data_IF_184484801053
#
_entry.id   IF_184484801053
#
_cell.length_a   1.000
_cell.length_b   1.000
_cell.length_c   1.000
_cell.angle_alpha   90.00
_cell.angle_beta   90.00
_cell.angle_gamma   90.00
#
_symmetry.space_group_name_H-M   'P 1'
#
loop_
_entity.id
_entity.type
_entity.pdbx_description
1 polymer ?
#
# COMPACT_ATOMS: atom_id res chain seq x y z
N UNK A 1 -27.26 -14.28 15.84
CA UNK A 1 -25.55 -14.29 15.70
C UNK A 1 -25.26 -13.51 14.83
N UNK A 2 -24.86 -12.30 15.47
CA UNK A 2 -24.25 -11.06 15.05
C UNK A 2 -22.97 -11.47 14.45
N UNK A 3 -22.79 -11.53 13.02
CA UNK A 3 -21.58 -11.50 12.13
C UNK A 3 -20.79 -10.30 12.87
N UNK A 4 -19.73 -10.74 13.94
CA UNK A 4 -18.78 -9.56 14.02
C UNK A 4 -18.15 -8.93 12.93
N UNK A 5 -17.75 -7.32 12.99
CA UNK A 5 -16.69 -7.31 12.05
C UNK A 5 -15.55 -7.63 12.08
N UNK A 6 -14.54 -8.34 12.43
CA UNK A 6 -13.90 -8.85 12.74
C UNK A 6 -13.40 -10.08 11.42
N UNK A 7 -14.16 -10.33 10.68
CA UNK A 7 -14.02 -11.45 9.70
C UNK A 7 -13.59 -10.59 8.20
N UNK A 8 -13.58 -8.89 8.37
CA UNK A 8 -13.52 -8.29 7.05
C UNK A 8 -11.68 -7.96 7.09
N UNK A 9 -11.48 -7.59 7.99
CA UNK A 9 -9.88 -6.98 8.12
C UNK A 9 -9.14 -7.74 7.93
N UNK A 10 -8.86 -9.52 7.86
CA UNK A 10 -7.92 -10.57 7.90
C UNK A 10 -7.99 -10.92 6.54
N UNK A 11 -8.49 -10.27 5.64
CA UNK A 11 -8.50 -10.93 3.85
C UNK A 11 -7.54 -11.01 3.61
N UNK A 12 -6.53 -12.13 4.35
CA UNK A 12 -5.64 -12.72 3.53
C UNK A 12 -5.67 -12.86 2.12
N UNK A 13 -4.89 -12.54 1.03
CA UNK A 13 -5.13 -13.31 -0.36
C UNK A 13 -6.15 -14.27 -0.46
N UNK A 14 -7.16 -13.96 -0.83
CA UNK A 14 -8.38 -15.31 -1.58
C UNK A 14 -7.70 -15.82 -2.94
N UNK A 15 -7.34 -16.91 -3.23
CA UNK A 15 -7.18 -17.52 -4.09
C UNK A 15 -7.72 -18.62 -5.11
N UNK A 16 -8.80 -18.61 -5.88
CA UNK A 16 -9.43 -19.67 -6.62
C UNK A 16 -9.05 -19.95 -7.74
N UNK A 17 -9.04 -21.89 -7.54
CA UNK A 17 -8.37 -22.60 -9.04
C UNK A 17 -9.53 -21.96 -9.98
N UNK A 18 -8.50 -21.98 -11.04
CA UNK A 18 -9.51 -22.06 -12.19
C UNK A 18 -10.81 -22.82 -12.93
N UNK A 19 -10.79 -24.02 -12.00
CA UNK A 19 -11.89 -24.93 -11.80
C UNK A 19 -12.99 -24.38 -10.94
N UNK A 20 -12.92 -23.38 -9.95
CA UNK A 20 -13.47 -23.47 -9.07
C UNK A 20 -13.50 -24.49 -8.02
N UNK A 21 -12.82 -24.91 -7.64
CA UNK A 21 -12.73 -26.46 -6.80
C UNK A 21 -11.81 -26.38 -6.12
N UNK A 22 -11.20 -25.54 -6.01
CA UNK A 22 -9.95 -25.12 -4.86
C UNK A 22 -9.85 -23.63 -4.34
N UNK A 23 -10.72 -23.45 -3.30
CA UNK A 23 -10.07 -21.74 -2.39
C UNK A 23 -8.69 -22.30 -1.60
N UNK A 24 -7.96 -20.99 -2.15
CA UNK A 24 -6.52 -21.08 -0.68
C UNK A 24 -7.23 -19.76 0.14
N UNK A 25 -7.04 -19.46 1.18
CA UNK A 25 -6.88 -18.19 1.97
C UNK A 25 -6.23 -18.25 3.29
N UNK A 26 -5.71 -17.10 3.79
CA UNK A 26 -5.17 -16.90 5.30
C UNK A 26 -5.74 -16.52 6.08
N UNK A 27 -5.84 -17.07 7.18
CA UNK A 27 -6.20 -17.01 7.87
C UNK A 27 -5.53 -17.16 9.81
N UNK A 28 -6.00 -16.45 10.32
CA UNK A 28 -4.94 -16.06 11.99
C UNK A 28 -3.71 -16.59 11.23
N UNK A 29 -3.28 -16.55 10.38
CA UNK A 29 -1.17 -16.74 10.25
C UNK A 29 -1.13 -17.62 9.32
N UNK A 30 -2.20 -18.77 9.70
CA UNK A 30 -1.99 -19.98 8.51
C UNK A 30 -2.80 -20.20 7.35
N UNK A 31 -2.08 -20.44 6.35
CA UNK A 31 -2.46 -20.88 5.35
C UNK A 31 -3.51 -22.31 5.06
N UNK A 32 -4.35 -21.74 4.10
CA UNK A 32 -5.88 -22.65 4.45
C UNK A 32 -6.18 -22.89 3.26
N UNK A 33 -6.48 -24.57 2.66
CA UNK A 33 -7.10 -24.61 1.57
C UNK A 33 -8.46 -25.16 1.73
N UNK A 34 -9.62 -25.18 0.47
CA UNK A 34 -10.45 -25.35 0.96
C UNK A 34 -10.77 -26.59 -0.48
N UNK A 35 -11.31 -27.67 -0.50
CA UNK A 35 -11.02 -28.40 -1.71
C UNK A 35 -13.57 -28.22 -2.17
N UNK A 36 -13.34 -27.61 -1.97
CA UNK A 36 -15.04 -27.62 -2.52
C UNK A 36 -15.89 -28.95 -3.07
N UNK A 37 -15.37 -29.93 -3.56
CA UNK A 37 -15.66 -31.04 -4.20
C UNK A 37 -15.65 -31.91 -3.10
N UNK A 38 -14.42 -32.03 -2.20
CA UNK A 38 -13.93 -33.17 -0.98
C UNK A 38 -15.17 -32.79 0.26
N UNK A 39 -15.60 -31.05 -0.39
CA UNK A 39 -15.87 -30.77 0.90
C UNK A 39 -15.10 -30.61 2.43
N UNK A 40 -13.50 -30.29 2.10
CA UNK A 40 -12.78 -30.64 2.62
C UNK A 40 -11.92 -29.53 3.16
N UNK A 41 -11.41 -28.91 4.59
CA UNK A 41 -10.65 -27.87 4.75
C UNK A 41 -9.40 -28.59 5.39
N UNK A 42 -7.90 -28.11 4.79
CA UNK A 42 -7.06 -28.13 5.25
C UNK A 42 -6.15 -27.47 5.41
N UNK A 43 -5.24 -27.47 6.45
CA UNK A 43 -4.66 -25.99 6.84
C UNK A 43 -2.98 -26.73 6.25
N UNK A 44 -2.43 -25.49 5.67
CA UNK A 44 -0.91 -25.79 4.73
C UNK A 44 0.04 -25.35 6.06
N UNK A 45 -0.22 -25.28 6.74
CA UNK A 45 0.99 -24.24 7.41
C UNK A 45 1.13 -23.05 7.69
N UNK A 46 1.74 -22.68 8.47
CA UNK A 46 1.78 -21.02 9.05
C UNK A 46 2.60 -19.95 7.80
N UNK A 47 2.13 -19.08 7.38
CA UNK A 47 2.27 -18.37 6.38
C UNK A 47 4.00 -17.60 6.87
N UNK A 48 4.86 -17.76 5.66
CA UNK A 48 6.44 -17.36 6.44
C UNK A 48 6.24 -15.94 6.36
N UNK A 49 6.81 -15.43 7.63
CA UNK A 49 6.91 -13.65 7.67
C UNK A 49 7.45 -12.91 6.55
N UNK A 50 7.86 -13.71 5.44
CA UNK A 50 8.38 -12.38 4.27
C UNK A 50 7.04 -11.92 3.62
N UNK A 51 5.25 -13.45 3.84
CA UNK A 51 4.39 -13.44 2.94
C UNK A 51 3.04 -12.75 3.97
N UNK A 52 3.45 -12.79 5.63
CA UNK A 52 2.84 -11.61 6.39
C UNK A 52 2.70 -10.21 5.74
N UNK A 53 1.19 -10.03 5.42
CA UNK A 53 0.88 -8.63 5.07
C UNK A 53 1.15 -7.89 6.28
N UNK A 54 2.76 -7.12 5.79
CA UNK A 54 2.66 -5.87 7.47
C UNK A 54 1.53 -5.30 6.69
N UNK A 55 1.11 -4.48 8.34
CA UNK A 55 0.23 -3.83 8.13
C UNK A 55 1.16 -2.48 7.64
N UNK A 56 0.84 -1.76 6.67
CA UNK A 56 1.32 -0.22 6.18
C UNK A 56 2.12 0.76 6.92
N UNK A 57 1.68 0.78 8.38
CA UNK A 57 2.24 1.15 9.73
C UNK A 57 3.44 0.36 10.13
N UNK A 58 3.40 -0.43 9.72
CA UNK A 58 4.51 -1.32 10.20
C UNK A 58 5.57 -1.14 9.42
N UNK A 59 5.74 -0.87 8.18
CA UNK A 59 6.87 -1.11 7.53
C UNK A 59 7.56 0.18 6.92
N UNK A 60 7.57 0.96 7.77
CA UNK A 60 7.90 2.53 7.76
C UNK A 60 9.74 2.50 8.82
N UNK A 61 9.59 1.06 9.82
CA UNK A 61 10.57 1.28 10.59
C UNK A 61 11.77 0.39 9.98
N UNK A 62 13.10 0.89 9.65
CA UNK A 62 14.45 0.06 9.00
C UNK A 62 14.63 -0.78 10.14
N UNK A 63 14.21 -0.85 11.56
CA UNK A 63 14.95 -2.05 12.25
C UNK A 63 13.57 -3.08 11.87
N UNK A 64 12.94 -2.74 11.57
CA UNK A 64 12.01 -4.24 11.35
C UNK A 64 11.59 -4.63 9.70
N UNK A 65 12.16 -3.91 9.20
CA UNK A 65 12.31 -4.15 7.37
C UNK A 65 12.91 -5.52 7.58
N UNK A 66 12.44 -5.77 6.36
CA UNK A 66 13.25 -7.22 5.55
C UNK A 66 13.62 -7.31 4.32
N UNK A 67 15.23 -7.41 4.21
CA UNK A 67 15.29 -7.42 2.76
C UNK A 67 14.26 -7.62 1.45
N UNK A 68 14.75 -7.35 0.62
CA UNK A 68 13.36 -7.31 -0.56
C UNK A 68 13.95 -7.70 -1.53
N UNK A 69 13.99 -9.28 -2.06
CA UNK A 69 15.15 -9.88 -2.89
C UNK A 69 13.92 -9.13 -4.98
N UNK A 70 14.73 -8.80 -6.07
CA UNK A 70 14.40 -8.68 -7.00
C UNK A 70 14.19 -9.75 -7.89
N UNK A 71 12.90 -9.54 -8.58
CA UNK A 71 12.19 -10.76 -9.66
C UNK A 71 13.41 -11.69 -10.16
N UNK A 72 14.17 -11.05 -10.78
CA UNK A 72 15.37 -12.08 -11.51
C UNK A 72 16.12 -12.25 -10.52
N UNK A 73 16.28 -12.28 -9.28
CA UNK A 73 17.08 -13.20 -7.94
C UNK A 73 18.31 -12.35 -7.67
N UNK A 74 19.13 -11.33 -9.00
CA UNK A 74 20.05 -10.33 -8.89
C UNK A 74 20.80 -10.01 -7.89
N UNK A 75 19.75 -9.56 -7.01
CA UNK A 75 19.60 -8.35 -6.38
C UNK A 75 18.60 -8.21 -4.94
N UNK A 76 19.24 -7.55 -3.74
CA UNK A 76 18.40 -7.72 -2.85
C UNK A 76 18.65 -6.02 -2.51
N UNK A 77 17.07 -5.25 -2.20
CA UNK A 77 17.05 -3.63 -1.80
C UNK A 77 16.47 -4.16 -0.43
N UNK A 78 17.34 -3.05 0.69
CA UNK A 78 16.62 -3.07 1.63
C UNK A 78 17.45 -1.28 1.87
N UNK A 79 17.11 -1.38 3.55
CA UNK A 79 16.97 0.27 4.37
C UNK A 79 18.48 0.06 5.00
N UNK A 80 18.93 1.01 5.12
CA UNK A 80 20.45 1.09 6.16
C UNK A 80 20.71 2.14 6.11
N UNK A 81 20.71 3.24 7.41
CA UNK A 81 21.29 4.28 7.64
C UNK A 81 20.06 5.58 7.20
N UNK A 82 18.64 5.04 6.99
CA UNK A 82 17.97 5.66 6.58
C UNK A 82 17.35 5.93 5.14
N UNK A 83 18.75 5.30 4.15
CA UNK A 83 18.44 5.28 2.60
C UNK A 83 18.54 4.13 1.87
N UNK A 84 18.13 3.94 1.15
CA UNK A 84 18.11 2.55 0.10
C UNK A 84 19.21 2.13 -0.46
N UNK A 85 19.51 0.87 -0.02
CA UNK A 85 20.65 0.43 -0.79
C UNK A 85 20.29 -1.07 -1.39
N UNK A 86 21.00 -1.42 -2.46
CA UNK A 86 20.63 -2.58 -3.15
C UNK A 86 22.45 -3.73 -3.25
N UNK A 87 21.79 -4.85 -2.99
CA UNK A 87 23.13 -5.49 -2.60
C UNK A 87 22.95 -6.75 -4.08
N UNK A 88 24.46 -6.79 -4.76
CA UNK A 88 24.58 -8.13 -5.75
C UNK A 88 24.30 -9.08 -4.81
N UNK A 89 23.46 -10.29 -5.54
CA UNK A 89 23.68 -11.50 -4.92
C UNK A 89 24.97 -12.02 -5.10
N UNK A 90 25.74 -12.16 -6.47
CA UNK A 90 26.17 -13.04 -6.99
C UNK A 90 28.00 -12.19 -6.17
N UNK A 91 28.10 -11.04 -5.79
CA UNK A 91 29.09 -10.61 -5.32
C UNK A 91 29.63 -10.60 -3.82
N UNK A 92 28.06 -10.06 -3.33
CA UNK A 92 28.12 -9.70 -2.05
C UNK A 92 28.21 -8.13 -2.07
N UNK A 93 28.38 -7.38 -3.01
CA UNK A 93 28.92 -5.95 -3.08
C UNK A 93 27.33 -5.07 -2.80
N UNK A 94 27.48 -4.42 -2.04
CA UNK A 94 26.52 -3.28 -1.48
C UNK A 94 26.53 -1.67 -2.58
N UNK A 95 25.59 -1.02 -3.12
CA UNK A 95 25.61 0.01 -4.14
C UNK A 95 24.58 1.03 -2.93
N UNK A 96 25.03 2.11 -2.64
CA UNK A 96 23.72 2.75 -1.99
C UNK A 96 22.75 3.76 -3.14
N UNK A 97 21.46 3.81 -3.35
CA UNK A 97 20.81 4.67 -4.03
C UNK A 97 20.45 6.05 -4.02
N UNK A 98 20.32 5.93 -2.37
CA UNK A 98 20.05 7.09 -1.69
C UNK A 98 20.56 8.15 -0.47
N UNK A 99 21.40 9.39 -0.99
CA UNK A 99 21.87 9.84 -0.06
C UNK A 99 21.85 10.72 1.18
N UNK A 100 20.31 11.22 0.98
CA UNK A 100 19.67 12.47 1.57
C UNK A 100 18.77 11.50 3.02
N UNK A 101 18.94 10.45 3.32
CA UNK A 101 17.82 10.09 4.12
C UNK A 101 18.69 10.36 5.35
N UNK A 102 17.67 11.11 6.42
CA UNK A 102 17.89 11.38 7.70
C UNK A 102 16.73 10.88 8.71
N UNK A 103 16.94 10.36 10.16
CA UNK A 103 15.98 10.52 10.96
C UNK A 103 15.01 11.54 11.63
N UNK A 104 15.14 12.59 10.85
CA UNK A 104 13.61 13.09 10.02
C UNK A 104 13.37 13.70 8.98
N UNK A 105 13.99 12.56 7.58
CA UNK A 105 13.38 12.32 6.54
C UNK A 105 13.99 11.49 5.74
N UNK A 106 13.21 10.25 6.09
CA UNK A 106 13.81 8.92 5.91
C UNK A 106 13.16 7.74 4.91
N UNK A 107 13.47 7.20 3.88
CA UNK A 107 12.84 6.25 3.22
C UNK A 107 12.23 5.34 4.04
N UNK A 108 10.92 4.55 3.42
CA UNK A 108 10.55 3.29 3.72
C UNK A 108 11.18 2.36 3.51
N UNK A 109 10.96 1.29 4.54
CA UNK A 109 11.15 -0.36 4.14
C UNK A 109 9.99 -1.00 3.37
N UNK A 110 8.99 -0.14 2.72
CA UNK A 110 8.08 -0.58 1.71
C UNK A 110 8.86 -0.33 0.59
N UNK A 111 9.41 -1.55 0.09
CA UNK A 111 10.80 -1.02 -1.28
C UNK A 111 9.49 -2.36 -2.24
N UNK A 112 9.59 -1.75 -3.56
CA UNK A 112 8.86 -2.60 -4.07
C UNK A 112 9.95 -2.60 -5.80
N UNK A 113 10.22 -3.57 -6.18
CA UNK A 113 11.05 -3.79 -7.67
C UNK A 113 10.40 -3.69 -8.90
N UNK A 114 10.43 -2.96 -9.72
CA UNK A 114 10.04 -3.24 -11.00
C UNK A 114 10.01 -4.32 -11.86
N UNK A 115 8.84 -4.82 -12.19
CA UNK A 115 8.81 -6.32 -12.77
C UNK A 115 9.68 -6.99 -13.85
N UNK A 116 11.19 -5.55 -14.37
CA UNK A 116 12.14 -5.80 -15.26
C UNK A 116 13.56 -5.90 -14.26
N UNK A 117 13.44 -5.78 -13.19
CA UNK A 117 14.11 -5.93 -11.77
C UNK A 117 15.20 -4.67 -12.30
N UNK A 118 14.99 -3.68 -12.97
CA UNK A 118 16.00 -2.63 -13.47
C UNK A 118 15.73 -1.46 -12.26
N UNK A 119 14.81 -1.21 -11.21
CA UNK A 119 14.20 -0.05 -10.64
C UNK A 119 13.99 -0.57 -9.35
N UNK A 120 13.85 0.30 -8.29
CA UNK A 120 13.10 0.19 -7.30
C UNK A 120 12.51 1.60 -6.62
N UNK A 121 11.18 1.51 -6.10
CA UNK A 121 10.30 2.12 -5.98
C UNK A 121 9.93 2.27 -4.40
N UNK A 122 10.16 3.19 -3.61
CA UNK A 122 9.65 3.55 -2.23
C UNK A 122 9.04 4.75 -1.97
N UNK A 123 8.86 4.90 -0.32
CA UNK A 123 8.12 6.63 -0.08
C UNK A 123 9.50 7.61 0.60
N UNK A 124 10.13 8.35 0.54
CA UNK A 124 10.50 8.90 1.34
C UNK A 124 10.07 10.18 2.25
N UNK A 125 9.92 9.75 3.20
CA UNK A 125 8.97 10.25 4.07
C UNK A 125 9.30 10.94 5.45
N UNK A 126 8.73 12.01 5.62
CA UNK A 126 8.96 13.16 6.50
C UNK A 126 8.06 12.77 7.98
N UNK A 127 8.56 12.22 8.57
CA UNK A 127 7.51 11.99 9.82
C UNK A 127 7.26 12.99 10.80
N UNK A 128 6.60 13.11 11.78
CA UNK A 128 6.29 13.99 12.90
C UNK A 128 5.91 13.58 14.49
N UNK A 129 5.96 14.20 15.09
CA UNK A 129 5.94 13.63 16.48
C UNK A 129 4.79 12.51 16.91
N UNK A 130 4.99 11.89 17.41
CA UNK A 130 4.16 10.95 17.63
C UNK A 130 3.23 11.32 19.00
N UNK A 131 1.71 11.67 18.83
CA UNK A 131 0.55 12.08 19.55
C UNK A 131 0.24 10.72 20.33
N UNK A 132 -0.40 11.05 21.90
CA UNK A 132 -1.35 10.19 22.38
C UNK A 132 -2.62 10.65 23.08
N UNK A 133 -3.29 10.38 22.85
CA UNK A 133 -4.52 9.94 24.57
C UNK A 133 -4.30 8.99 25.39
N UNK A 134 -4.82 9.88 26.19
CA UNK A 134 -4.87 8.63 27.56
C UNK A 134 -5.94 8.04 28.14
N UNK A 135 -6.19 6.92 28.73
CA UNK A 135 -7.77 6.56 29.37
C UNK A 135 -7.12 5.57 30.63
N UNK A 136 -7.23 5.86 31.41
CA UNK A 136 -7.70 4.90 32.74
C UNK A 136 -8.76 3.96 32.44
N UNK A 137 -8.19 2.57 32.88
CA UNK A 137 -9.18 1.22 32.97
C UNK A 137 -9.12 1.36 34.58
N UNK A 138 -10.12 1.72 35.41
CA UNK A 138 -10.73 1.75 36.48
C UNK A 138 -10.59 0.41 37.24
N UNK A 139 -11.35 -0.57 36.35
CA UNK A 139 -11.31 -1.88 37.52
C UNK A 139 -10.82 -2.70 36.53
N UNK A 140 -9.14 -2.90 36.16
CA UNK A 140 -8.63 -4.18 34.98
C UNK A 140 -9.05 -5.52 35.71
N UNK A 141 -9.07 -6.84 34.94
CA UNK A 141 -9.78 -8.10 35.40
C UNK A 141 -8.19 -9.02 35.99
N UNK A 142 -7.23 -8.78 36.10
CA UNK A 142 -6.37 -9.26 36.64
C UNK A 142 -5.17 -8.05 37.51
N UNK A 143 -5.53 -7.02 37.76
CA UNK A 143 -5.13 -6.59 39.19
C UNK A 143 -5.96 -5.48 39.71
N UNK A 144 -5.79 -4.99 41.14
CA UNK A 144 -7.24 -4.26 41.94
C UNK A 144 -6.55 -2.88 41.65
N UNK A 145 -5.42 -2.14 41.27
CA UNK A 145 -5.11 -1.04 40.63
C UNK A 145 -5.36 -1.07 39.63
N UNK A 146 -6.29 1.22 38.96
CA UNK A 146 -5.73 1.02 37.93
C UNK A 146 -5.34 0.73 36.84
N UNK A 147 -5.38 0.89 36.06
CA UNK A 147 -4.29 1.43 34.62
C UNK A 147 -4.43 1.87 33.65
N UNK A 148 -3.41 2.71 33.71
CA UNK A 148 -2.90 3.29 32.51
C UNK A 148 -2.52 3.53 31.14
N UNK A 149 -3.77 3.54 30.42
CA UNK A 149 -3.23 3.33 28.74
C UNK A 149 -3.03 4.26 28.16
N UNK A 150 -2.07 4.27 26.97
CA UNK A 150 -1.79 5.24 25.98
C UNK A 150 -2.30 4.82 24.57
N UNK A 151 -3.07 5.25 24.15
CA UNK A 151 -3.03 5.11 22.45
C UNK A 151 -3.09 6.17 21.89
N UNK A 152 -1.89 5.58 20.24
CA UNK A 152 -1.47 6.83 19.23
C UNK A 152 -2.70 7.01 18.38
N UNK A 153 -2.90 8.42 18.35
CA UNK A 153 -4.09 9.21 18.28
C UNK A 153 -3.46 10.76 17.63
N UNK A 154 -3.63 11.13 16.33
CA UNK A 154 -3.65 12.35 15.55
C UNK A 154 -4.99 13.05 15.96
N UNK A 155 -5.21 14.12 16.45
CA UNK A 155 -6.38 14.69 16.43
C UNK A 155 -6.67 15.69 15.53
N UNK A 156 -8.00 15.65 14.90
CA UNK A 156 -8.24 16.94 13.66
C UNK A 156 -7.02 18.51 14.32
N UNK A 157 -6.31 18.65 12.96
CA UNK A 157 -5.13 19.52 12.81
C UNK A 157 -3.97 19.66 13.29
N UNK A 158 -4.16 18.11 13.54
CA UNK A 158 -2.22 17.83 14.44
C UNK A 158 -1.54 17.57 12.82
N UNK A 159 -0.25 18.07 12.98
CA UNK A 159 0.86 17.31 12.15
C UNK A 159 0.56 15.96 11.39
N UNK A 160 0.59 15.46 10.08
CA UNK A 160 0.22 14.24 9.96
C UNK A 160 1.70 14.40 9.07
N UNK A 161 2.79 12.88 8.67
CA UNK A 161 3.63 12.33 8.15
C UNK A 161 3.02 12.05 6.39
N UNK A 162 4.13 12.88 5.85
CA UNK A 162 4.18 13.63 4.69
C UNK A 162 5.73 12.13 3.71
N UNK A 163 4.33 11.93 2.76
CA UNK A 163 5.30 10.77 1.92
C UNK A 163 5.44 11.37 0.60
N UNK A 164 6.74 10.91 -0.21
CA UNK A 164 6.92 11.36 -1.51
C UNK A 164 7.27 10.31 -1.77
N UNK A 165 6.31 9.57 -2.85
CA UNK A 165 7.22 8.02 -3.92
C UNK A 165 8.45 8.95 -4.49
N UNK A 166 8.87 7.96 -4.72
CA UNK A 166 10.01 7.99 -5.79
C UNK A 166 10.96 6.95 -6.37
N UNK A 167 11.34 6.43 -6.94
CA UNK A 167 12.37 5.71 -7.93
C UNK A 167 13.28 6.00 -8.32
N UNK A 168 14.35 5.00 -8.06
CA UNK A 168 15.52 4.62 -8.01
C UNK A 168 16.05 3.75 -9.06
N UNK A 169 16.59 4.45 -9.91
CA UNK A 169 17.40 2.97 -11.18
C UNK A 169 18.86 2.34 -10.29
N UNK A 170 18.84 0.99 -10.32
CA UNK A 170 19.76 -0.12 -9.85
C UNK A 170 21.24 0.65 -10.40
N UNK A 171 21.29 0.14 -11.76
CA UNK A 171 22.30 0.50 -12.38
C UNK A 171 23.32 1.97 -12.90
N UNK A 172 22.21 2.57 -12.99
CA UNK A 172 23.24 4.66 -13.56
C UNK A 172 23.23 5.20 -11.44
N UNK A 173 21.96 4.90 -10.93
CA UNK A 173 21.30 5.30 -9.21
C UNK A 173 21.07 6.43 -9.63
N UNK A 174 20.55 6.64 -10.96
CA UNK A 174 19.12 7.94 -11.16
C UNK A 174 18.50 8.07 -10.25
N UNK A 175 17.87 8.82 -9.53
CA UNK A 175 16.56 9.20 -8.99
C UNK A 175 16.18 10.12 -10.05
N UNK A 176 14.52 9.39 -9.42
CA UNK A 176 13.28 9.91 -10.03
C UNK A 176 12.07 10.16 -8.95
N UNK A 177 12.35 11.57 -8.47
CA UNK A 177 11.12 12.19 -7.20
C UNK A 177 10.83 13.40 -7.66
N UNK A 178 9.15 13.10 -7.34
CA UNK A 178 8.08 14.01 -8.74
C UNK A 178 8.22 15.14 -8.01
N UNK A 179 7.92 16.19 -8.61
CA UNK A 179 6.75 17.36 -7.90
C UNK A 179 5.94 16.92 -7.21
N UNK A 180 5.46 17.73 -5.81
CA UNK A 180 4.25 16.92 -5.07
C UNK A 180 2.66 17.84 -4.87
N UNK A 181 2.94 18.83 -6.26
CA UNK A 181 1.32 19.91 -6.74
C UNK A 181 0.35 19.23 -6.47
N UNK A 182 0.25 17.58 -7.42
CA UNK A 182 -0.87 17.03 -7.17
C UNK A 182 -1.32 16.29 -5.92
N UNK A 183 -0.38 16.01 -4.53
CA UNK A 183 -0.40 15.41 -3.57
C UNK A 183 -0.09 16.18 -2.18
N UNK A 184 -0.03 17.41 -2.21
CA UNK A 184 0.72 18.04 -1.30
C UNK A 184 0.00 18.83 0.05
N UNK A 185 -1.47 18.36 0.25
CA UNK A 185 -2.09 18.47 1.71
C UNK A 185 -2.42 16.59 2.12
N UNK A 186 -1.52 16.22 2.16
CA UNK A 186 -1.82 14.94 2.68
C UNK A 186 -2.38 14.01 3.76
N UNK A 187 -3.96 13.46 3.73
CA UNK A 187 -4.08 12.90 4.66
C UNK A 187 -3.24 11.41 4.66
N UNK A 188 -3.27 10.89 3.67
CA UNK A 188 -2.53 9.71 3.30
C UNK A 188 -1.79 9.37 2.21
N UNK A 189 -0.69 8.86 1.70
CA UNK A 189 -0.38 8.22 0.71
C UNK A 189 -0.53 6.57 0.40
N UNK A 190 -0.64 6.08 -0.10
CA UNK A 190 -0.73 4.66 0.19
C UNK A 190 -0.29 4.21 -1.37
N UNK A 191 1.09 2.95 -1.40
CA UNK A 191 2.20 2.73 -2.44
C UNK A 191 3.23 2.95 -2.60
N UNK A 192 4.15 2.57 -3.42
CA UNK A 192 3.98 3.07 -4.83
C UNK A 192 3.59 1.57 -5.25
N UNK A 193 3.01 0.88 -6.14
CA UNK A 193 3.27 -0.17 -7.04
C UNK A 193 3.33 -0.02 -8.16
N UNK A 194 4.27 -1.32 -8.91
CA UNK A 194 4.73 -1.39 -10.09
C UNK A 194 3.43 -1.38 -11.24
N UNK A 195 3.64 -0.46 -12.26
CA UNK A 195 2.72 -1.05 -13.79
C UNK A 195 3.44 -2.46 -14.21
N UNK A 196 2.40 -3.39 -14.88
CA UNK A 196 3.56 -4.28 -15.13
C UNK A 196 4.48 -3.87 -16.95
N UNK A 197 4.62 -2.98 -17.19
CA UNK A 197 5.87 -2.85 -17.95
C UNK A 197 6.84 -2.14 -17.55
N UNK A 198 6.87 -1.50 -16.26
CA UNK A 198 7.89 -0.85 -15.81
C UNK A 198 8.05 0.25 -15.53
N UNK A 199 7.12 1.17 -16.48
CA UNK A 199 6.94 2.16 -16.64
C UNK A 199 6.77 2.97 -16.03
N UNK A 200 6.17 2.73 -15.41
CA UNK A 200 5.67 3.83 -14.16
C UNK A 200 5.19 3.15 -12.98
N UNK A 201 4.85 3.79 -11.59
CA UNK A 201 4.61 3.47 -10.39
C UNK A 201 2.89 4.41 -10.54
N UNK A 202 1.69 3.51 -9.81
CA UNK A 202 0.96 3.89 -9.16
C UNK A 202 0.68 3.99 -7.32
N UNK A 203 0.19 5.23 -7.33
CA UNK A 203 0.01 5.52 -5.88
C UNK A 203 -1.35 6.16 -5.49
N UNK A 204 -1.97 6.09 -4.03
CA UNK A 204 -3.31 6.42 -4.10
C UNK A 204 -3.19 7.58 -3.04
N UNK A 205 -3.78 8.57 -3.39
CA UNK A 205 -3.42 9.85 -2.66
C UNK A 205 -5.29 9.85 -1.88
N UNK A 206 -5.53 10.47 -0.69
CA UNK A 206 -6.53 11.13 0.51
C UNK A 206 -5.77 12.22 0.90
N UNK A 207 -6.36 13.43 0.36
CA UNK A 207 -6.45 14.71 0.57
C UNK A 207 -6.97 14.89 2.21
N UNK A 208 -6.09 15.60 3.10
CA UNK A 208 -6.73 15.90 4.31
C UNK A 208 -7.89 17.18 4.40
N UNK A 209 -9.28 16.58 4.98
CA UNK A 209 -10.22 16.93 5.00
C UNK A 209 -11.18 15.82 3.90
N UNK A 210 -10.77 14.94 3.27
CA UNK A 210 -11.25 13.63 2.50
C UNK A 210 -12.19 14.26 1.22
N UNK A 211 -11.68 15.80 0.87
CA UNK A 211 -13.11 15.99 -0.31
C UNK A 211 -12.22 15.80 -2.03
N UNK A 212 -10.82 15.28 -1.79
CA UNK A 212 -10.28 14.93 -3.17
C UNK A 212 -9.27 13.63 -2.67
N UNK A 213 -9.64 12.62 -3.76
CA UNK A 213 -9.26 11.53 -3.70
C UNK A 213 -8.29 10.69 -5.10
N UNK A 214 -7.44 10.65 -5.19
CA UNK A 214 -6.75 10.54 -6.37
C UNK A 214 -6.21 9.34 -6.57
N UNK A 215 -6.02 8.52 -7.71
CA UNK A 215 -5.06 7.56 -8.58
C UNK A 215 -4.08 8.36 -9.12
N UNK A 216 -2.69 8.10 -8.64
CA UNK A 216 -1.82 8.88 -9.51
C UNK A 216 -0.52 8.05 -9.84
N UNK A 217 -0.45 8.21 -10.87
CA UNK A 217 0.46 7.87 -12.11
C UNK A 217 1.90 8.72 -11.82
N UNK A 218 3.33 7.98 -11.16
CA UNK A 218 4.56 8.45 -11.54
C UNK A 218 5.25 8.19 -12.61
N UNK A 219 5.96 8.46 -13.71
CA UNK A 219 6.53 7.76 -14.84
C UNK A 219 7.96 7.58 -14.74
N UNK A 220 8.36 6.84 -14.24
CA UNK A 220 9.90 5.81 -14.11
C UNK A 220 10.79 6.69 -15.36
N UNK A 221 10.03 7.41 -16.25
CA UNK A 221 11.22 7.86 -17.29
C UNK A 221 11.24 9.85 -16.97
N UNK A 222 10.14 10.13 -16.80
CA UNK A 222 9.74 11.53 -16.88
C UNK A 222 9.88 12.04 -15.74
N UNK A 223 9.71 10.96 -14.69
CA UNK A 223 9.67 11.84 -13.25
C UNK A 223 8.11 12.77 -13.17
N UNK A 224 7.42 12.86 -14.18
CA UNK A 224 6.32 13.44 -14.35
C UNK A 224 4.70 12.41 -13.55
N UNK A 225 3.89 13.10 -12.57
CA UNK A 225 3.13 12.99 -11.56
C UNK A 225 1.47 13.18 -13.19
N UNK A 226 0.75 12.66 -13.29
CA UNK A 226 -0.82 12.42 -13.66
C UNK A 226 -1.24 11.66 -13.22
N UNK A 227 -2.70 12.16 -12.19
CA UNK A 227 -3.99 11.69 -12.08
C UNK A 227 -4.14 10.49 -13.13
N UNK A 228 -4.77 9.51 -12.85
CA UNK A 228 -5.33 8.03 -13.28
C UNK A 228 -7.01 8.37 -13.22
N UNK A 229 -7.43 8.70 -11.81
CA UNK A 229 -8.79 8.96 -11.25
C UNK A 229 -8.87 10.09 -10.53
N UNK A 230 -9.57 10.73 -10.13
CA UNK A 230 -9.55 11.95 -9.01
C UNK A 230 -10.99 12.03 -8.88
N UNK A 231 -11.17 11.45 -7.56
CA UNK A 231 -12.96 11.82 -7.18
C UNK A 231 -12.90 12.96 -6.19
N UNK A 232 -13.68 14.04 -6.43
CA UNK A 232 -13.92 15.22 -5.43
C UNK A 232 -15.62 15.02 -4.80
N UNK A 233 -15.23 15.39 -3.63
CA UNK A 233 -16.97 16.02 -3.46
C UNK A 233 -16.48 17.43 -2.21
N UNK A 234 -18.15 18.20 -2.40
CA UNK A 234 -18.26 19.42 -1.36
C UNK A 234 -17.97 18.99 -0.36
N UNK A 235 -18.28 17.91 0.31
CA UNK A 235 -18.40 17.67 1.78
C UNK A 235 -16.94 15.98 1.81
N UNK A 236 -17.46 15.37 1.51
CA UNK A 236 -16.75 13.86 1.91
C UNK A 236 -16.37 12.59 1.06
N UNK A 237 -15.43 11.94 0.27
CA UNK A 237 -14.87 11.03 -0.48
C UNK A 237 -14.70 9.63 0.04
N UNK A 238 -15.93 8.89 0.13
CA UNK A 238 -16.05 7.79 1.09
C UNK A 238 -14.36 6.84 0.63
N UNK A 239 -13.49 7.25 1.23
CA UNK A 239 -12.15 6.72 0.76
C UNK A 239 -12.37 5.26 1.57
N UNK A 240 -12.86 4.97 2.48
CA UNK A 240 -13.24 3.43 3.15
C UNK A 240 -13.47 2.44 2.86
N UNK A 241 -14.30 2.31 1.58
CA UNK A 241 -14.89 1.84 0.66
C UNK A 241 -14.92 1.42 -1.09
N UNK A 242 -13.19 2.33 -0.91
CA UNK A 242 -12.85 2.18 -2.31
C UNK A 242 -12.59 0.91 -3.21
N UNK A 243 -13.22 0.23 -4.26
CA UNK A 243 -12.51 -0.94 -4.53
C UNK A 243 -11.97 -0.13 -6.08
N UNK A 244 -10.59 -1.17 -5.89
CA UNK A 244 -9.69 -0.44 -7.27
C UNK A 244 -9.04 -2.27 -7.84
N UNK A 245 -9.26 -2.74 -8.93
CA UNK A 245 -8.35 -3.76 -9.49
C UNK A 245 -7.89 -3.18 -11.05
N UNK A 246 -6.20 -3.05 -11.09
CA UNK A 246 -5.69 -3.20 -12.68
C UNK A 246 -6.11 -4.52 -12.98
N UNK A 247 -6.47 -4.41 -14.32
CA UNK A 247 -6.40 -5.30 -15.14
C UNK A 247 -4.78 -6.32 -15.37
N UNK A 248 -4.91 -7.10 -16.22
CA UNK A 248 -2.93 -7.56 -16.40
C UNK A 248 -2.46 -7.09 -17.39
N UNK A 249 -3.16 -6.36 -18.61
CA UNK A 249 -2.84 -5.84 -19.28
C UNK A 249 -2.08 -4.49 -18.91
N UNK A 250 -2.79 -4.15 -17.61
CA UNK A 250 -2.11 -2.63 -17.26
C UNK A 250 -2.34 -1.49 -17.77
N UNK A 251 -3.65 -1.73 -18.71
CA UNK A 251 -4.16 -0.48 -19.73
C UNK A 251 -5.27 0.06 -19.05
N UNK A 252 -6.25 -1.07 -18.20
CA UNK A 252 -7.54 -1.02 -17.82
C UNK A 252 -7.71 -1.37 -16.23
N UNK A 253 -8.62 -0.56 -15.66
CA UNK A 253 -8.83 -1.08 -13.97
C UNK A 253 -10.00 -0.74 -13.89
N UNK A 254 -10.61 -1.36 -13.03
CA UNK A 254 -11.77 -1.38 -12.53
C UNK A 254 -11.73 -0.67 -11.38
N UNK A 255 -12.42 0.23 -11.22
CA UNK A 255 -13.01 1.64 -10.39
C UNK A 255 -13.81 2.06 -9.44
N UNK A 256 -14.90 1.82 -8.35
CA UNK A 256 -15.70 1.81 -7.75
C UNK A 256 -15.85 3.33 -7.39
N UNK A 257 -16.54 4.08 -7.71
CA UNK A 257 -17.23 5.67 -8.06
C UNK A 257 -18.96 6.23 -7.83
N UNK A 258 -19.01 7.17 -6.66
CA UNK A 258 -19.83 7.51 -6.30
C UNK A 258 -20.03 8.79 -6.95
N UNK A 259 -19.82 8.83 -8.13
CA UNK A 259 -20.06 10.24 -8.95
C UNK A 259 -21.45 10.71 -9.86
N UNK A 260 -22.05 9.61 -9.56
CA UNK A 260 -23.51 9.98 -9.82
C UNK A 260 -24.13 9.26 -9.06
N UNK A 261 -24.18 9.65 -7.89
CA UNK A 261 -25.00 9.67 -6.35
C UNK A 261 -25.21 8.13 -5.99
N UNK A 262 -24.60 7.05 -6.73
CA UNK A 262 -24.58 5.93 -6.49
C UNK A 262 -23.34 4.94 -6.14
N UNK A 263 -22.99 4.42 -5.55
CA UNK A 263 -21.87 3.45 -5.73
C UNK A 263 -21.51 2.51 -6.51
N UNK A 264 -21.21 2.77 -7.70
CA UNK A 264 -20.92 2.13 -8.64
C UNK A 264 -19.36 1.40 -8.85
N UNK A 265 -19.31 0.60 -10.05
CA UNK A 265 -18.03 0.15 -10.73
C UNK A 265 -18.05 0.72 -11.91
N UNK A 266 -16.75 1.07 -12.63
CA UNK A 266 -16.57 1.91 -13.89
C UNK A 266 -15.29 0.93 -14.13
N UNK A 267 -15.25 1.28 -15.80
CA UNK A 267 -14.08 0.32 -16.28
C UNK A 267 -13.42 1.46 -16.73
N UNK A 268 -11.97 1.43 -16.25
CA UNK A 268 -11.07 3.27 -16.40
C UNK A 268 -10.19 2.72 -17.48
N UNK A 269 -9.50 3.52 -18.98
CA UNK A 269 -8.54 3.19 -19.31
C UNK A 269 -7.86 4.12 -18.71
N UNK A 270 -6.26 3.56 -18.63
CA UNK A 270 -5.61 4.21 -17.65
C UNK A 270 -4.03 4.99 -18.57
N UNK A 271 -4.90 4.41 -19.83
CA UNK A 271 -4.47 5.66 -21.09
C UNK A 271 -4.53 6.80 -20.89
N UNK A 272 -5.82 6.97 -21.38
CA UNK A 272 -6.59 8.32 -21.37
C UNK A 272 -6.87 8.60 -19.98
N UNK A 273 -6.78 8.34 -19.17
CA UNK A 273 -7.57 8.45 -17.74
C UNK A 273 -8.82 8.98 -17.63
N UNK A 274 -10.02 8.55 -18.19
CA UNK A 274 -11.22 8.20 -18.33
C UNK A 274 -11.64 6.93 -18.23
N UNK A 275 -13.08 7.16 -17.81
CA UNK A 275 -13.65 6.30 -17.89
C UNK A 275 -14.44 5.57 -19.65
N UNK A 276 -14.07 4.24 -19.85
CA UNK A 276 -14.61 3.94 -20.32
C UNK A 276 -16.09 3.44 -20.80
N UNK A 277 -16.70 3.09 -19.91
CA UNK A 277 -17.70 2.58 -19.33
C UNK A 277 -18.40 2.46 -18.24
N UNK A 278 -19.27 2.48 -17.46
CA UNK A 278 -20.12 2.04 -16.10
C UNK A 278 -20.40 0.63 -16.11
N UNK A 279 -20.04 -0.04 -15.51
CA UNK A 279 -20.54 -1.82 -15.25
C UNK A 279 -21.61 -2.01 -14.69
N UNK A 280 -21.56 -1.03 -13.10
CA UNK A 280 -22.85 -1.76 -12.52
C UNK A 280 -23.72 0.08 -12.58
N UNK A 281 -25.11 -0.48 -12.36
CA UNK A 281 -26.69 0.81 -12.52
C UNK A 281 -27.29 0.23 -11.94
N UNK A 282 -27.85 0.96 -11.52
CA UNK A 282 -29.27 0.85 -10.54
C UNK A 282 -29.38 2.00 -8.82
N UNK A 283 -30.12 2.21 -8.59
CA UNK A 283 -30.25 3.30 -6.98
C UNK A 283 -30.05 1.94 -5.81
N UNK A 284 -28.69 1.75 -5.81
CA UNK A 284 -28.62 0.83 -4.78
C UNK A 284 -27.48 0.42 -4.21
#
# INVERSE_FOLDING_TARGET
LVGSEMCIRDRGRLSVSKGLDTLRFVFNNQRWMYASRKNQLVNEGAVPLLLRQKHWMEVDDEKTASPVPSPDGKWIAFIKNQNIYVKEVATGKEKQLSLDGTLGNYYSAYIRWSPDSKKVASCKIRPVEKRYVYYVESSPADQLQPKLHKQEYAKPGDELPFKVPCIYEVESGRSIIPSTELFDRQYEVYGPEWNPDSRAVTFEYNQRGHQVYRVLELSAETGKVRPLVEETSDTYVNYTRHFRHDLKDGKQMIWMSERDNWNHLYMYNRITAQPDYQITKGEW
#
